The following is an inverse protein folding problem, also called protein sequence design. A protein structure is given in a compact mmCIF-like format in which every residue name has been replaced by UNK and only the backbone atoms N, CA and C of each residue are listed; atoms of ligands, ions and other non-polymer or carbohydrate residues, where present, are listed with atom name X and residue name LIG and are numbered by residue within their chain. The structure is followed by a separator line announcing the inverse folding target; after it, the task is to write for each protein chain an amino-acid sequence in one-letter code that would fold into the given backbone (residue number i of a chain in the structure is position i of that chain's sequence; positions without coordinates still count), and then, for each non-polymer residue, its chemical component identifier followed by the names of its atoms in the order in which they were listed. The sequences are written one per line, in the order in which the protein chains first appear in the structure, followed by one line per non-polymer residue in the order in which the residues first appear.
data_IF_575161044917
#
_entry.id   IF_575161044917
#
_cell.length_a   1.000
_cell.length_b   1.000
_cell.length_c   1.000
_cell.angle_alpha   90.00
_cell.angle_beta   90.00
_cell.angle_gamma   90.00
#
_symmetry.space_group_name_H-M   'P 1'
#
loop_
_entity.id
_entity.type
_entity.pdbx_description
1 polymer ?
#
# COMPACT_ATOMS: atom_id res chain seq x y z
N UNK A 1 -0.71 -9.52 -26.97
CA UNK A 1 -1.36 -8.36 -27.53
C UNK A 1 -0.39 -6.83 -26.97
N UNK A 2 0.10 -6.67 -25.80
CA UNK A 2 1.04 -5.67 -25.08
C UNK A 2 2.32 -5.49 -25.92
N UNK A 3 2.72 -6.79 -26.65
CA UNK A 3 4.13 -6.92 -27.41
C UNK A 3 3.57 -6.04 -28.97
N UNK A 4 2.45 -6.46 -29.31
CA UNK A 4 2.30 -5.77 -30.45
C UNK A 4 1.20 -4.46 -30.93
N UNK A 5 1.19 -4.36 -29.21
CA UNK A 5 0.34 -2.70 -29.72
C UNK A 5 2.10 -2.06 -29.37
N UNK A 6 2.99 -2.59 -28.38
CA UNK A 6 4.53 -2.09 -28.22
C UNK A 6 4.94 -1.56 -29.73
N UNK A 7 4.84 -2.58 -30.32
CA UNK A 7 5.39 -2.44 -31.76
C UNK A 7 5.09 -1.91 -32.55
N UNK A 8 3.66 -1.40 -32.65
CA UNK A 8 2.76 -0.69 -33.82
C UNK A 8 3.15 0.69 -33.32
N UNK A 9 2.82 0.75 -31.62
CA UNK A 9 3.33 2.15 -31.12
C UNK A 9 4.10 2.40 -30.52
N UNK A 10 5.43 2.57 -30.82
CA UNK A 10 6.71 2.70 -29.81
C UNK A 10 6.54 3.90 -28.56
N UNK A 11 5.93 4.68 -28.54
CA UNK A 11 5.61 6.05 -28.11
C UNK A 11 4.60 5.25 -27.28
N UNK A 12 3.76 4.12 -26.98
CA UNK A 12 2.40 4.06 -26.23
C UNK A 12 3.21 3.76 -25.15
N UNK A 13 3.33 4.98 -23.78
CA UNK A 13 3.92 4.26 -22.88
C UNK A 13 3.14 3.28 -21.88
N UNK A 14 1.76 3.50 -21.87
CA UNK A 14 0.90 2.72 -20.90
C UNK A 14 1.25 1.29 -21.36
N UNK A 15 1.17 1.02 -22.56
CA UNK A 15 1.45 -0.29 -23.05
C UNK A 15 2.89 -0.87 -22.69
N UNK A 16 3.95 -0.32 -22.47
CA UNK A 16 4.91 -0.23 -22.41
C UNK A 16 5.10 -1.17 -20.88
N UNK A 17 4.17 0.08 -20.07
CA UNK A 17 4.69 0.03 -18.15
C UNK A 17 3.58 -1.38 -18.09
N UNK A 18 2.91 -1.62 -18.91
CA UNK A 18 2.12 -3.24 -18.64
C UNK A 18 2.79 -4.04 -19.42
N UNK A 19 3.18 -4.08 -20.20
CA UNK A 19 4.40 -4.94 -20.57
C UNK A 19 5.57 -5.76 -19.56
N UNK A 20 5.75 -4.64 -19.09
CA UNK A 20 7.18 -5.19 -18.05
C UNK A 20 6.31 -5.06 -17.18
N UNK A 21 5.15 -5.32 -16.42
CA UNK A 21 4.62 -5.32 -15.22
C UNK A 21 3.92 -6.94 -15.45
N UNK A 22 3.66 -7.42 -16.81
CA UNK A 22 3.18 -8.71 -17.31
C UNK A 22 4.52 -9.55 -17.34
N UNK A 23 5.54 -9.07 -17.98
CA UNK A 23 6.70 -9.93 -18.17
C UNK A 23 6.93 -10.54 -16.71
N UNK A 24 7.27 -9.78 -15.94
CA UNK A 24 7.19 -10.26 -14.07
C UNK A 24 6.47 -10.95 -13.95
N UNK A 25 4.79 -10.52 -14.18
CA UNK A 25 4.02 -11.58 -13.76
C UNK A 25 4.19 -12.67 -13.92
N UNK A 26 4.07 -13.08 -15.29
CA UNK A 26 4.48 -14.50 -16.17
C UNK A 26 6.00 -15.16 -16.28
N UNK A 27 6.59 -14.31 -15.29
CA UNK A 27 8.38 -14.81 -15.45
C UNK A 27 8.53 -15.14 -16.57
N UNK A 28 8.55 -14.22 -17.92
CA UNK A 28 8.71 -14.34 -19.09
C UNK A 28 10.04 -13.12 -19.10
N UNK A 29 11.12 -13.62 -19.11
CA UNK A 29 11.92 -12.52 -19.18
C UNK A 29 12.85 -12.02 -20.55
N UNK A 30 12.47 -12.42 -21.16
CA UNK A 30 13.81 -13.08 -22.63
C UNK A 30 14.25 -11.48 -23.33
N UNK A 31 13.07 -10.64 -23.04
CA UNK A 31 13.75 -9.26 -23.45
C UNK A 31 13.45 -8.14 -22.46
N UNK A 32 13.35 -8.82 -21.01
CA UNK A 32 13.20 -7.68 -19.47
C UNK A 32 13.88 -6.59 -19.29
N UNK A 33 15.31 -6.73 -19.45
CA UNK A 33 16.35 -5.73 -19.28
C UNK A 33 15.96 -4.40 -20.10
N UNK A 34 15.79 -5.08 -21.55
CA UNK A 34 16.36 -4.13 -22.74
C UNK A 34 14.70 -3.28 -22.71
N UNK A 35 13.44 -3.72 -21.80
CA UNK A 35 12.41 -3.01 -22.01
C UNK A 35 12.38 -1.89 -20.81
N UNK A 36 13.07 -2.83 -19.71
CA UNK A 36 13.71 -1.99 -18.60
C UNK A 36 13.99 -0.72 -18.55
N UNK A 37 15.34 -1.32 -19.12
CA UNK A 37 15.97 0.12 -19.58
C UNK A 37 15.37 1.38 -20.52
N UNK A 38 14.62 0.94 -21.14
CA UNK A 38 13.82 1.90 -22.39
C UNK A 38 12.95 2.67 -21.23
N UNK A 39 12.15 1.73 -20.69
CA UNK A 39 11.00 2.04 -19.50
C UNK A 39 11.53 3.51 -18.58
N UNK A 40 12.68 2.99 -17.72
CA UNK A 40 13.43 4.30 -17.19
C UNK A 40 13.77 5.08 -18.02
N UNK A 41 14.33 4.97 -19.42
CA UNK A 41 14.55 6.46 -20.12
C UNK A 41 13.40 7.37 -20.31
N UNK A 42 12.47 6.48 -20.60
CA UNK A 42 10.68 7.11 -20.68
C UNK A 42 10.30 8.02 -19.22
N UNK A 43 10.49 6.94 -18.81
CA UNK A 43 9.89 7.93 -17.42
C UNK A 43 11.10 8.60 -16.75
N UNK A 44 12.71 8.48 -16.69
CA UNK A 44 13.15 10.11 -17.14
C UNK A 44 12.44 11.14 -17.50
N UNK A 45 12.36 10.98 -18.85
CA UNK A 45 11.73 11.84 -19.70
C UNK A 45 10.10 12.70 -19.22
N UNK A 46 9.54 11.54 -18.74
CA UNK A 46 8.60 12.45 -17.94
C UNK A 46 8.15 13.17 -17.29
N UNK A 47 9.40 12.62 -15.97
CA UNK A 47 9.47 13.33 -14.80
C UNK A 47 10.20 14.89 -15.26
N UNK A 48 11.55 14.76 -16.38
CA UNK A 48 11.73 16.10 -16.54
C UNK A 48 11.01 17.01 -16.80
N UNK A 49 10.31 16.58 -18.15
CA UNK A 49 8.85 17.67 -18.43
C UNK A 49 7.80 17.71 -17.34
N UNK A 50 7.70 17.10 -16.00
CA UNK A 50 6.89 17.83 -15.37
C UNK A 50 5.63 16.92 -15.48
N UNK A 51 5.59 16.45 -16.74
CA UNK A 51 4.25 15.26 -16.48
C UNK A 51 4.06 14.10 -15.29
N UNK A 52 2.89 13.98 -15.17
CA UNK A 52 2.55 12.80 -14.33
C UNK A 52 2.72 11.35 -15.24
N UNK A 53 3.77 10.64 -14.31
CA UNK A 53 4.39 9.69 -15.37
C UNK A 53 3.02 8.49 -15.07
N UNK A 54 3.23 7.89 -16.47
CA UNK A 54 2.35 6.74 -16.89
C UNK A 54 2.19 5.44 -16.22
N UNK A 55 3.56 5.35 -15.74
CA UNK A 55 3.55 4.16 -14.48
C UNK A 55 2.67 4.16 -13.24
N UNK A 56 2.43 3.00 -12.93
CA UNK A 56 1.60 3.65 -11.66
C UNK A 56 2.78 3.43 -10.54
N UNK A 57 2.42 4.58 -9.28
CA UNK A 57 3.65 4.14 -8.72
C UNK A 57 4.27 3.35 -7.43
N UNK A 58 3.25 2.14 -7.74
CA UNK A 58 3.54 0.79 -6.45
C UNK A 58 4.12 -0.15 -7.75
N UNK A 59 3.74 -0.19 -9.14
CA UNK A 59 4.98 -0.90 -10.27
C UNK A 59 5.99 -0.60 -10.17
N UNK A 60 6.53 0.93 -10.31
CA UNK A 60 7.64 1.60 -10.11
C UNK A 60 8.34 1.11 -8.90
N UNK A 61 8.29 1.05 -7.68
CA UNK A 61 8.51 0.96 -6.14
C UNK A 61 8.60 -0.58 -6.47
N UNK A 62 7.84 -1.91 -6.79
CA UNK A 62 8.27 -3.21 -7.22
C UNK A 62 9.48 -3.43 -8.50
N UNK A 63 9.87 -2.33 -9.19
CA UNK A 63 10.67 -2.46 -10.70
C UNK A 63 12.18 -1.61 -10.21
N UNK A 64 11.91 -0.84 -9.37
CA UNK A 64 13.20 -0.20 -9.29
C UNK A 64 13.37 0.13 -7.91
N UNK A 65 14.89 -0.02 -7.19
CA UNK A 65 15.38 0.46 -5.79
C UNK A 65 16.20 1.31 -6.03
N UNK A 66 15.15 2.03 -6.51
CA UNK A 66 15.59 4.28 -6.55
C UNK A 66 14.44 4.76 -5.33
N UNK A 67 15.30 5.53 -4.55
CA UNK A 67 14.19 5.82 -3.43
C UNK A 67 13.64 7.48 -3.98
N UNK A 68 14.96 8.35 -4.88
CA UNK A 68 14.53 9.52 -4.85
C UNK A 68 13.56 9.54 -6.58
N UNK A 69 13.41 8.57 -7.04
CA UNK A 69 12.30 8.78 -8.38
C UNK A 69 11.36 7.83 -7.46
N UNK A 70 11.37 6.90 -7.01
CA UNK A 70 9.92 6.57 -5.72
C UNK A 70 9.13 7.89 -5.40
N UNK A 71 9.99 8.53 -4.97
CA UNK A 71 9.59 9.91 -4.03
C UNK A 71 8.83 11.01 -5.36
N UNK A 72 9.83 11.08 -6.27
CA UNK A 72 9.43 11.93 -7.19
C UNK A 72 8.07 11.47 -8.08
N UNK A 73 7.97 10.44 -8.53
CA UNK A 73 6.61 9.56 -8.97
C UNK A 73 5.53 10.11 -8.08
N UNK A 74 5.98 9.37 -6.49
CA UNK A 74 4.63 10.13 -5.77
C UNK A 74 4.21 11.00 -5.64
N UNK A 75 5.10 11.71 -5.67
CA UNK A 75 4.76 13.76 -5.66
C UNK A 75 4.23 13.84 -6.87
N UNK A 76 4.60 13.40 -8.36
CA UNK A 76 3.77 13.90 -9.33
C UNK A 76 2.43 12.89 -9.42
N UNK A 77 1.86 11.69 -8.70
CA UNK A 77 0.87 11.43 -8.61
C UNK A 77 0.15 12.26 -7.85
N UNK A 78 -0.05 12.54 -6.63
CA UNK A 78 -0.16 13.14 -5.72
C UNK A 78 -0.72 14.45 -5.83
N UNK A 79 0.24 15.23 -6.59
CA UNK A 79 0.02 16.29 -7.32
C UNK A 79 -1.46 16.12 -8.42
N UNK A 80 -1.20 15.44 -8.97
CA UNK A 80 -2.56 15.63 -10.28
C UNK A 80 -3.55 14.73 -9.27
N UNK A 81 -3.78 14.10 -8.37
CA UNK A 81 -5.14 14.13 -7.84
C UNK A 81 -5.13 14.78 -6.76
N UNK A 82 -4.35 15.78 -6.14
CA UNK A 82 -4.85 17.55 -5.51
C UNK A 82 -5.90 18.34 -6.66
N UNK A 83 -4.91 18.23 -8.23
CA UNK A 83 -5.51 18.86 -8.64
C UNK A 83 -6.90 18.61 -9.06
N UNK A 84 -7.73 17.22 -9.00
CA UNK A 84 -9.13 17.16 -9.20
C UNK A 84 -10.40 18.05 -8.15
N UNK A 85 -9.08 17.29 -7.20
CA UNK A 85 -10.29 17.96 -5.99
C UNK A 85 -11.13 19.66 -5.70
N UNK A 86 -10.20 20.27 -6.69
CA UNK A 86 -9.80 21.81 -6.62
C UNK A 86 -9.70 22.64 -5.58
N UNK A 87 -9.33 21.64 -4.76
CA UNK A 87 -8.63 22.66 -3.72
C UNK A 87 -7.91 23.24 -3.69
N UNK A 88 -8.05 24.58 -3.83
CA UNK A 88 -7.10 25.43 -3.67
C UNK A 88 -5.70 24.99 -2.70
N UNK A 89 -4.83 25.04 -3.73
CA UNK A 89 -3.15 24.88 -3.38
C UNK A 89 -3.32 26.11 -2.24
N UNK A 90 -2.96 25.78 -0.94
CA UNK A 90 -2.31 26.31 0.27
C UNK A 90 -3.49 27.38 1.18
N UNK A 91 -4.76 27.07 1.30
CA UNK A 91 -4.91 27.19 2.73
C UNK A 91 -3.93 26.64 3.54
N UNK A 92 -3.11 27.31 3.94
CA UNK A 92 -1.81 26.64 5.12
C UNK A 92 -2.60 25.94 5.83
N UNK A 93 -1.66 25.12 6.28
CA UNK A 93 -1.65 24.04 7.94
C UNK A 93 -1.29 25.52 8.95
N UNK A 94 -1.60 26.88 8.87
CA UNK A 94 -2.13 27.29 9.57
C UNK A 94 -3.52 28.31 10.03
N UNK A 95 -4.32 27.68 8.81
CA UNK A 95 -5.72 27.96 8.68
C UNK A 95 -6.72 26.58 8.67
N UNK A 96 -5.81 25.45 8.76
CA UNK A 96 -6.42 24.86 9.20
C UNK A 96 -6.38 25.38 10.60
N UNK A 97 -7.29 25.05 11.53
CA UNK A 97 -7.64 26.09 12.98
C UNK A 97 -7.11 24.79 13.65
N UNK A 98 -6.52 25.43 14.34
CA UNK A 98 -5.78 24.68 15.71
C UNK A 98 -7.54 24.77 16.19
N UNK A 99 -8.41 23.75 15.73
CA UNK A 99 -9.54 22.84 16.55
C UNK A 99 -8.14 21.77 17.72
N UNK A 100 -7.86 22.38 18.22
CA UNK A 100 -7.52 21.57 19.53
C UNK A 100 -8.14 20.25 19.75
N UNK A 101 -7.11 19.45 19.00
CA UNK A 101 -7.48 17.99 19.09
C UNK A 101 -8.15 18.15 20.77
N UNK A 102 -9.10 17.85 21.20
CA UNK A 102 -9.89 17.70 22.53
C UNK A 102 -8.78 16.99 23.62
N UNK A 103 -7.83 17.61 23.62
CA UNK A 103 -6.54 16.93 24.26
C UNK A 103 -5.74 17.74 25.55
N UNK A 104 -6.61 18.58 26.21
CA UNK A 104 -6.34 18.82 27.40
C UNK A 104 -6.50 16.92 28.07
N UNK A 105 -5.56 16.91 28.45
CA UNK A 105 -5.16 16.07 28.87
C UNK A 105 -5.95 15.37 30.15
N UNK A 106 -7.29 14.20 29.55
CA UNK A 106 -8.42 13.56 30.40
C UNK A 106 -9.67 13.74 30.45
N UNK A 107 -9.92 14.65 29.18
CA UNK A 107 -11.52 14.97 28.84
C UNK A 107 -12.24 14.45 28.10
N UNK A 108 -11.75 13.78 26.93
CA UNK A 108 -12.04 13.49 25.40
C UNK A 108 -11.70 12.00 25.21
N UNK A 109 -12.54 11.43 24.29
CA UNK A 109 -12.18 10.25 23.20
C UNK A 109 -11.77 10.53 22.38
N UNK A 110 -10.79 9.97 21.67
CA UNK A 110 -9.89 10.28 20.81
C UNK A 110 -10.91 9.72 19.19
N UNK A 111 -11.27 10.29 18.63
CA UNK A 111 -11.76 9.32 17.10
C UNK A 111 -10.79 8.87 15.78
N UNK A 112 -11.01 7.54 15.75
CA UNK A 112 -9.67 7.26 14.71
C UNK A 112 -10.76 6.90 13.64
N UNK A 113 -10.23 6.98 12.22
CA UNK A 113 -10.92 6.86 11.20
C UNK A 113 -10.21 5.55 10.63
N UNK A 114 -9.90 4.55 9.98
CA UNK A 114 -9.25 3.97 9.18
C UNK A 114 -10.18 3.48 7.96
N UNK A 115 -9.42 3.89 7.14
CA UNK A 115 -9.86 3.97 5.39
C UNK A 115 -9.06 3.11 4.65
N UNK A 116 -9.99 2.13 3.89
CA UNK A 116 -9.65 0.98 2.97
C UNK A 116 -10.56 0.13 2.26
N UNK A 117 -10.04 0.05 1.21
CA UNK A 117 -10.82 -0.90 0.27
C UNK A 117 -10.95 -2.33 0.56
N UNK A 118 -9.93 -2.38 1.15
CA UNK A 118 -9.17 -4.07 1.94
C UNK A 118 -9.61 -4.72 2.80
N UNK A 119 -10.67 -4.26 4.04
CA UNK A 119 -11.28 -4.93 4.94
C UNK A 119 -12.06 -5.96 4.32
N UNK A 120 -10.85 -7.46 4.02
CA UNK A 120 -11.78 -7.99 3.09
C UNK A 120 -10.59 -9.51 3.24
N UNK A 121 -10.74 -10.62 2.97
CA UNK A 121 -10.01 -11.56 1.98
C UNK A 121 -8.72 -10.92 1.64
N UNK A 122 -7.86 -10.20 2.38
CA UNK A 122 -7.19 -9.48 1.52
C UNK A 122 -5.55 -8.77 2.30
N UNK A 123 -4.01 -8.83 1.99
CA UNK A 123 -3.27 -8.91 3.22
C UNK A 123 -3.56 -8.05 4.30
N UNK A 124 -4.10 -6.82 3.42
CA UNK A 124 -4.53 -5.64 4.45
C UNK A 124 -5.12 -6.28 5.78
N UNK A 125 -6.16 -6.56 4.90
CA UNK A 125 -7.64 -7.46 6.62
C UNK A 125 -7.37 -8.14 6.82
N UNK A 126 -6.17 -9.24 6.86
CA UNK A 126 -5.49 -10.87 7.32
C UNK A 126 -4.69 -9.84 8.42
N UNK A 127 -3.95 -8.74 8.39
CA UNK A 127 -3.17 -7.69 9.06
C UNK A 127 -4.00 -7.18 10.22
N UNK A 128 -4.39 -6.33 9.57
CA UNK A 128 -5.57 -5.44 10.76
C UNK A 128 -6.92 -5.89 11.34
N UNK A 129 -7.64 -6.84 10.77
CA UNK A 129 -9.09 -6.85 11.54
C UNK A 129 -8.83 -7.73 12.45
N UNK A 130 -7.98 -7.74 13.66
CA UNK A 130 -8.02 -8.04 15.11
C UNK A 130 -7.74 -6.60 15.62
N UNK A 131 -6.73 -5.72 14.75
CA UNK A 131 -6.74 -4.20 15.72
C UNK A 131 -7.66 -3.27 16.41
N UNK A 132 -9.18 -3.55 15.30
CA UNK A 132 -10.04 -2.82 15.53
C UNK A 132 -10.79 -3.40 16.79
N UNK A 133 -10.61 -4.04 17.63
CA UNK A 133 -10.82 -5.12 18.96
C UNK A 133 -9.73 -4.81 19.87
N UNK A 134 -9.06 -4.29 19.82
CA UNK A 134 -7.48 -4.02 20.79
C UNK A 134 -7.59 -2.58 20.90
N UNK A 135 -8.12 -1.38 20.36
CA UNK A 135 -8.47 -0.01 21.25
C UNK A 135 -8.92 -0.15 22.72
N UNK A 136 -8.52 0.90 23.20
CA UNK A 136 -8.81 0.92 24.78
C UNK A 136 -9.55 1.67 24.46
N UNK A 137 -11.38 1.38 24.74
CA UNK A 137 -12.53 2.22 24.37
C UNK A 137 -12.60 3.46 25.29
N UNK A 138 -11.91 3.28 26.26
CA UNK A 138 -12.07 4.33 27.18
C UNK A 138 -11.12 5.42 26.59
N UNK A 139 -10.20 5.66 25.72
CA UNK A 139 -10.15 6.34 25.38
C UNK A 139 -10.06 6.49 23.22
N UNK A 140 -10.40 5.73 23.07
CA UNK A 140 -10.11 5.96 21.61
C UNK A 140 -11.85 5.03 20.76
N UNK A 141 -12.20 5.81 19.97
CA UNK A 141 -13.64 5.38 19.14
C UNK A 141 -12.66 5.49 17.60
N UNK A 142 -13.53 3.85 17.31
CA UNK A 142 -12.81 3.62 16.07
C UNK A 142 -13.72 3.29 15.22
N UNK A 143 -13.69 3.87 13.72
CA UNK A 143 -14.44 3.66 12.93
C UNK A 143 -13.83 3.55 11.37
N UNK A 144 -14.05 2.03 10.89
CA UNK A 144 -14.00 1.58 9.94
C UNK A 144 -14.57 2.30 8.48
N UNK A 145 -13.89 3.01 7.43
CA UNK A 145 -14.71 3.12 6.02
C UNK A 145 -13.89 2.77 4.98
N UNK A 146 -14.84 1.63 4.80
CA UNK A 146 -14.97 0.71 3.24
C UNK A 146 -15.34 0.87 2.01
N UNK A 147 -14.70 1.12 1.20
CA UNK A 147 -15.38 1.46 -0.63
C UNK A 147 -14.96 0.38 -0.79
N UNK A 148 -14.46 -1.06 -0.43
CA UNK A 148 -14.43 -2.13 -0.91
C UNK A 148 -15.51 -3.08 -0.96
N UNK A 149 -15.66 -3.89 -1.92
CA UNK A 149 -16.63 -5.14 -2.05
C UNK A 149 -16.80 -5.66 -0.63
N UNK A 150 -17.69 -6.14 -0.09
CA UNK A 150 -17.95 -7.08 1.14
C UNK A 150 -18.10 -8.34 0.14
N UNK A 151 -17.02 -9.39 0.75
CA UNK A 151 -16.77 -10.91 0.26
C UNK A 151 -17.25 -11.53 0.76
N UNK A 152 -18.45 -11.32 2.40
CA UNK A 152 -18.37 -12.05 2.80
C UNK A 152 -17.45 -12.97 4.09
N UNK A 153 -16.42 -12.55 4.61
CA UNK A 153 -14.88 -13.15 4.18
C UNK A 153 -15.06 -12.44 6.15
N UNK A 154 -14.37 -13.69 6.96
CA UNK A 154 -14.25 -13.96 8.29
C UNK A 154 -13.24 -12.36 8.80
N UNK A 155 -12.70 -11.80 7.76
CA UNK A 155 -11.81 -10.48 7.68
C UNK A 155 -12.55 -9.41 7.93
N UNK A 156 -13.43 -9.24 7.26
CA UNK A 156 -14.53 -8.43 6.41
C UNK A 156 -15.45 -8.63 7.75
N UNK A 157 -15.99 -9.44 8.30
CA UNK A 157 -17.04 -9.55 9.46
C UNK A 157 -16.21 -9.12 10.70
N UNK A 158 -14.83 -9.46 10.96
CA UNK A 158 -14.45 -9.17 11.95
C UNK A 158 -13.89 -7.66 12.31
N UNK A 159 -13.76 -7.03 11.27
CA UNK A 159 -13.57 -5.58 11.36
C UNK A 159 -15.21 -4.85 11.71
N UNK A 160 -16.21 -5.11 10.97
CA UNK A 160 -17.58 -5.03 11.26
C UNK A 160 -18.11 -5.07 12.77
N UNK A 161 -17.53 -6.41 12.95
CA UNK A 161 -17.84 -6.29 14.71
C UNK A 161 -17.15 -5.74 16.05
N UNK A 162 -15.77 -5.70 15.41
CA UNK A 162 -15.17 -5.22 16.28
C UNK A 162 -14.22 -3.40 16.46
N UNK A 163 -14.98 -2.90 15.47
CA UNK A 163 -15.30 -1.74 15.04
C UNK A 163 -16.42 -0.99 15.94
N UNK A 164 -16.31 0.33 16.50
CA UNK A 164 -17.70 0.82 16.63
C UNK A 164 -18.31 0.95 15.91
N UNK A 165 -17.86 1.76 14.56
CA UNK A 165 -18.94 2.08 13.77
C UNK A 165 -18.19 1.68 12.24
N UNK A 166 -18.85 0.66 11.78
CA UNK A 166 -18.14 0.47 10.01
C UNK A 166 -19.12 1.53 8.92
N UNK A 167 -18.93 2.00 8.15
CA UNK A 167 -19.14 3.09 7.67
C UNK A 167 -18.88 2.37 5.67
N UNK A 168 -19.79 2.29 4.69
CA UNK A 168 -19.86 1.65 3.90
C UNK A 168 -19.68 3.53 2.61
N UNK A 169 -18.86 3.59 2.43
CA UNK A 169 -18.36 4.58 1.06
C UNK A 169 -18.04 4.52 -0.04
N UNK A 170 -18.53 2.83 -0.44
CA UNK A 170 -17.99 2.73 -2.12
C UNK A 170 -19.01 3.49 -2.79
N UNK A 171 -20.65 3.71 -2.56
CA UNK A 171 -21.22 4.49 -3.22
C UNK A 171 -21.31 6.06 -3.47
N UNK A 172 -20.03 6.79 -2.66
CA UNK A 172 -19.95 7.91 -2.23
C UNK A 172 -19.03 8.48 -3.22
N UNK A 173 -18.96 9.90 -3.99
CA UNK A 173 -18.28 10.61 -4.26
C UNK A 173 -16.98 10.66 -3.31
N UNK A 174 -15.48 11.17 -3.56
CA UNK A 174 -14.84 10.87 -2.68
C UNK A 174 -14.69 12.63 -1.83
N UNK A 175 -15.71 13.25 -2.85
CA UNK A 175 -16.55 14.50 -1.55
C UNK A 175 -16.95 14.34 -0.30
N UNK A 176 -18.16 13.41 -0.80
CA UNK A 176 -19.45 12.67 -0.33
C UNK A 176 -18.65 11.86 1.12
N UNK A 177 -17.61 11.03 0.65
CA UNK A 177 -17.00 10.20 1.20
C UNK A 177 -15.91 11.29 2.46
N UNK A 178 -15.39 12.57 2.09
CA UNK A 178 -15.10 13.00 2.99
C UNK A 178 -15.55 14.03 4.02
N UNK A 179 -16.97 14.39 3.11
CA UNK A 179 -18.08 14.89 3.97
C UNK A 179 -18.58 14.21 5.35
N UNK A 180 -18.81 13.22 5.05
CA UNK A 180 -18.95 11.85 5.92
C UNK A 180 -18.40 11.69 7.43
N UNK A 181 -16.92 11.51 6.53
CA UNK A 181 -15.41 11.12 8.02
C UNK A 181 -15.72 12.91 8.59
N UNK A 182 -16.09 13.72 7.82
CA UNK A 182 -15.98 15.24 8.87
C UNK A 182 -16.90 15.45 9.45
N UNK A 183 -18.39 14.78 9.55
CA UNK A 183 -19.53 14.68 10.25
C UNK A 183 -19.47 14.13 11.05
N UNK A 184 -18.53 12.74 11.10
CA UNK A 184 -18.30 11.46 12.08
C UNK A 184 -17.06 12.26 13.19
N UNK A 185 -16.95 13.65 12.97
CA UNK A 185 -15.74 13.83 13.90
C UNK A 185 -14.31 13.32 14.26
N UNK A 186 -14.30 12.76 13.00
CA UNK A 186 -12.73 11.94 13.35
C UNK A 186 -11.39 13.16 13.15
N UNK A 187 -10.47 12.57 14.44
CA UNK A 187 -9.45 13.72 14.69
C UNK A 187 -8.11 13.06 14.07
N UNK A 188 -8.41 11.99 13.34
CA UNK A 188 -6.92 10.88 13.36
C UNK A 188 -7.30 10.15 12.08
N UNK A 189 -7.27 10.41 10.95
CA UNK A 189 -7.66 9.42 9.71
C UNK A 189 -6.43 8.49 8.98
N UNK A 190 -6.29 7.64 9.04
CA UNK A 190 -4.96 6.79 8.65
C UNK A 190 -6.14 5.91 7.28
N UNK A 191 -4.96 6.22 6.36
CA UNK A 191 -4.71 5.10 5.05
C UNK A 191 -4.53 4.41 5.24
N UNK A 192 -5.27 3.11 4.75
CA UNK A 192 -4.62 1.74 4.97
C UNK A 192 -4.35 1.05 3.05
N UNK A 193 -4.39 2.19 2.20
CA UNK A 193 -4.11 1.83 0.89
C UNK A 193 -3.29 2.35 0.07
N UNK A 194 -2.70 3.65 0.81
CA UNK A 194 -1.91 4.58 -0.44
C UNK A 194 -1.99 4.37 -1.76
N UNK A 195 -1.05 4.45 -2.66
CA UNK A 195 -0.26 4.72 -4.31
C UNK A 195 -0.83 3.16 -4.84
N UNK A 196 -1.78 2.29 -4.25
CA UNK A 196 -2.36 1.27 -4.79
C UNK A 196 -3.24 0.60 -5.35
N UNK A 197 -3.56 0.48 -6.15
CA UNK A 197 -4.59 -0.09 -7.60
C UNK A 197 -6.01 0.54 -6.40
N UNK A 198 -7.05 0.92 -7.17
CA UNK A 198 -8.04 1.26 -6.50
C UNK A 198 -7.82 2.44 -5.65
N UNK A 199 -6.60 3.11 -4.93
CA UNK A 199 -6.94 4.01 -4.05
C UNK A 199 -7.59 4.79 -3.87
N UNK A 200 -8.21 5.85 -3.42
CA UNK A 200 -8.85 7.02 -3.11
C UNK A 200 -8.27 8.03 -2.35
N UNK A 201 -7.19 8.54 -2.56
CA UNK A 201 -6.56 9.72 -1.79
C UNK A 201 -7.02 10.92 -1.81
N UNK A 202 -8.13 11.19 -3.21
CA UNK A 202 -8.58 12.26 -3.61
C UNK A 202 -9.77 12.36 -2.02
N UNK A 203 -9.92 11.60 -1.30
CA UNK A 203 -10.52 11.79 0.16
C UNK A 203 -9.57 12.44 1.20
N UNK A 204 -8.39 12.27 1.25
CA UNK A 204 -7.75 12.44 2.08
C UNK A 204 -7.04 14.00 0.85
N UNK A 205 -7.00 14.26 0.20
CA UNK A 205 -6.71 15.55 -0.50
C UNK A 205 -7.40 16.83 0.23
N UNK A 206 -9.17 16.57 0.75
CA UNK A 206 -9.63 17.29 0.71
C UNK A 206 -9.87 17.26 2.49
N UNK A 207 -8.59 16.79 3.05
CA UNK A 207 -8.38 17.23 4.50
C UNK A 207 -9.52 16.73 5.36
N UNK A 208 -10.16 16.05 5.43
CA UNK A 208 -11.84 15.70 6.43
C UNK A 208 -11.40 15.79 7.85
N UNK A 209 -10.05 15.07 8.07
CA UNK A 209 -9.39 15.02 9.41
C UNK A 209 -8.37 16.02 10.08
N UNK A 210 -7.75 16.59 11.03
CA UNK A 210 -6.92 17.39 11.11
C UNK A 210 -5.19 16.54 11.12
N UNK A 211 -5.16 15.42 11.90
CA UNK A 211 -4.73 14.55 11.45
C UNK A 211 -4.65 13.35 10.29
N UNK A 212 -4.01 13.54 9.24
CA UNK A 212 -3.92 12.25 8.37
C UNK A 212 -3.01 11.32 8.53
N UNK A 213 -2.92 10.55 8.55
CA UNK A 213 -2.02 9.30 8.45
C UNK A 213 -1.86 8.17 7.38
N UNK A 214 -0.47 7.99 6.22
CA UNK A 214 -0.50 6.69 6.00
C UNK A 214 0.16 5.77 6.53
N UNK A 215 -0.42 4.20 6.30
CA UNK A 215 0.34 3.05 7.17
C UNK A 215 -0.09 1.40 6.56
N UNK A 216 0.67 0.69 6.52
CA UNK A 216 0.29 -0.63 6.10
C UNK A 216 0.64 -0.90 4.58
N UNK A 217 -0.53 -0.38 4.30
CA UNK A 217 -1.05 -1.00 2.91
C UNK A 217 -0.05 -0.89 1.70
N UNK A 218 0.40 0.33 1.34
CA UNK A 218 1.69 0.87 0.55
C UNK A 218 2.90 0.87 1.49
N UNK A 219 4.14 0.13 0.68
CA UNK A 219 5.53 0.50 1.15
C UNK A 219 6.24 1.56 1.16
N UNK A 220 5.49 2.38 1.11
CA UNK A 220 6.35 3.68 0.52
C UNK A 220 5.90 5.40 0.89
N UNK A 221 6.69 6.16 0.53
CA UNK A 221 6.20 8.01 0.46
C UNK A 221 4.95 8.00 -0.06
N UNK A 222 3.97 8.33 -0.02
CA UNK A 222 2.55 9.01 -0.53
C UNK A 222 2.88 9.80 -1.52
N UNK A 223 4.21 11.00 -0.80
CA UNK A 223 4.33 11.66 -1.98
C UNK A 223 3.56 13.11 -1.99
N UNK A 224 2.62 12.76 -0.81
CA UNK A 224 1.06 14.01 -0.96
C UNK A 224 1.30 15.16 0.05
N UNK A 225 1.48 16.53 0.19
CA UNK A 225 1.43 17.33 0.91
C UNK A 225 -0.05 17.56 2.07
N UNK A 226 -0.74 16.07 1.94
CA UNK A 226 -1.85 16.38 2.54
C UNK A 226 -2.02 15.23 3.78
N UNK A 227 -0.94 14.34 3.57
CA UNK A 227 -0.27 13.64 4.87
C UNK A 227 0.39 14.05 5.92
N UNK A 228 0.67 14.11 7.02
CA UNK A 228 1.13 14.76 8.01
C UNK A 228 2.17 13.65 8.46
N UNK A 229 1.42 12.53 8.35
CA UNK A 229 2.78 11.44 9.34
C UNK A 229 2.17 10.08 8.09
N UNK A 230 3.61 8.76 8.07
CA UNK A 230 3.48 7.95 7.56
C UNK A 230 4.53 6.54 9.47
N UNK A 231 3.19 5.82 9.40
CA UNK A 231 3.43 4.85 10.81
C UNK A 231 4.86 3.94 9.98
N UNK A 232 5.57 3.86 10.80
CA UNK A 232 6.72 2.95 9.94
C UNK A 232 7.19 2.33 11.61
N UNK A 233 8.73 1.64 11.36
CA UNK A 233 10.14 1.47 12.30
C UNK A 233 11.08 1.57 11.62
N UNK A 234 12.48 2.01 12.39
CA UNK A 234 14.00 2.55 12.26
C UNK A 234 14.17 1.21 11.52
N UNK A 235 14.06 0.40 11.21
CA UNK A 235 14.28 -0.85 10.42
C UNK A 235 14.52 -0.90 9.01
N UNK A 236 12.96 -0.51 8.66
CA UNK A 236 12.63 -0.44 7.52
C UNK A 236 12.66 1.02 6.92
N UNK A 237 12.60 1.72 7.64
CA UNK A 237 13.12 3.39 7.27
C UNK A 237 14.21 3.70 8.35
N UNK A 238 15.69 3.35 8.04
CA UNK A 238 16.88 4.24 9.09
C UNK A 238 16.13 5.83 8.98
N UNK A 239 16.78 6.26 9.73
CA UNK A 239 17.11 7.62 10.03
C UNK A 239 17.96 8.32 8.78
N UNK A 240 18.86 7.88 8.20
CA UNK A 240 19.72 8.76 7.09
C UNK A 240 18.46 8.25 5.98
N UNK A 241 17.57 7.90 5.44
CA UNK A 241 16.44 7.00 5.05
C UNK A 241 14.98 8.46 4.74
N UNK A 242 15.21 9.27 5.83
CA UNK A 242 14.08 9.74 5.93
C UNK A 242 14.09 10.92 4.84
N UNK A 243 15.16 11.45 4.26
CA UNK A 243 14.82 12.36 2.87
C UNK A 243 14.25 11.92 1.68
N UNK A 244 13.89 10.60 1.81
CA UNK A 244 13.12 10.02 0.55
C UNK A 244 12.05 10.33 0.80
N UNK A 245 10.70 10.65 2.16
CA UNK A 245 9.45 10.34 2.23
C UNK A 245 9.23 12.00 2.39
N UNK A 246 7.85 12.07 2.17
CA UNK A 246 6.97 12.87 2.45
C UNK A 246 6.62 13.77 3.53
N UNK A 247 6.61 12.22 4.29
CA UNK A 247 5.77 12.69 5.55
C UNK A 247 6.66 12.92 6.69
N UNK A 248 5.97 13.37 7.58
CA UNK A 248 6.62 12.99 9.51
C UNK A 248 6.49 11.34 9.51
N UNK A 249 8.19 10.92 9.83
CA UNK A 249 7.72 9.46 9.96
C UNK A 249 7.43 9.64 12.04
N UNK A 250 6.72 8.79 12.22
CA UNK A 250 6.25 8.32 13.52
C UNK A 250 6.59 6.87 14.07
N UNK A 251 7.73 6.61 14.27
CA UNK A 251 8.23 5.08 14.43
C UNK A 251 7.13 4.64 15.91
N UNK A 252 7.01 3.26 15.43
CA UNK A 252 6.75 2.28 16.47
C UNK A 252 7.73 2.11 17.33
N UNK A 253 7.85 1.35 18.17
CA UNK A 253 8.90 0.93 19.11
C UNK A 253 9.36 -0.55 18.90
N UNK A 254 8.67 -1.68 18.22
CA UNK A 254 9.36 -2.74 17.47
C UNK A 254 9.16 -3.04 16.17
N UNK A 255 7.84 -2.90 15.32
CA UNK A 255 7.92 -2.84 14.20
C UNK A 255 6.59 -2.00 13.84
N UNK A 256 6.59 -1.59 12.07
CA UNK A 256 5.25 -1.32 11.53
C UNK A 256 4.24 -2.22 11.08
N UNK A 257 4.76 -3.36 11.07
CA UNK A 257 3.90 -4.61 10.34
C UNK A 257 3.32 -5.37 11.75
N UNK A 258 2.47 -5.43 12.13
CA UNK A 258 1.18 -6.09 12.54
C UNK A 258 0.43 -7.84 12.26
N UNK A 259 0.42 -8.39 12.75
CA UNK A 259 -0.10 -9.46 12.21
C UNK A 259 -1.31 -9.83 12.94
N UNK A 260 -1.97 -11.22 12.63
CA UNK A 260 -2.97 -11.52 13.46
C UNK A 260 -2.69 -12.73 13.63
N UNK A 261 -2.55 -12.75 15.45
CA UNK A 261 -1.76 -14.36 15.90
C UNK A 261 -3.30 -15.05 16.15
N UNK A 262 -4.33 -14.58 16.21
CA UNK A 262 -5.26 -15.59 16.08
C UNK A 262 -5.79 -16.06 15.16
N UNK A 263 -5.06 -16.05 13.76
CA UNK A 263 -5.63 -16.82 12.58
C UNK A 263 -6.15 -17.87 12.75
N UNK A 264 -6.57 -18.60 12.26
CA UNK A 264 -7.13 -19.76 12.31
C UNK A 264 -5.67 -20.85 11.08
N UNK A 265 -5.36 -21.90 12.01
CA UNK A 265 -4.28 -23.17 12.00
C UNK A 265 -4.63 -24.07 10.99
N UNK A 266 -4.99 -24.21 9.79
CA UNK A 266 -5.30 -25.54 9.21
C UNK A 266 -5.84 -26.92 9.93
N UNK A 267 -6.61 -27.25 10.36
CA UNK A 267 -6.10 -28.57 11.06
C UNK A 267 -6.57 -29.77 10.11
N UNK A 268 -6.13 -29.71 8.75
CA UNK A 268 -6.23 -30.86 7.76
C UNK A 268 -5.21 -31.32 7.69
N UNK A 269 -4.97 -32.72 8.23
CA UNK A 269 -3.69 -33.20 7.62
C UNK A 269 -3.11 -33.04 6.39
N UNK A 270 -2.02 -32.62 6.16
CA UNK A 270 -1.59 -33.00 4.79
C UNK A 270 -0.37 -33.09 4.94
N UNK A 271 0.67 -34.73 4.09
CA UNK A 271 1.42 -35.03 3.86
C UNK A 271 2.40 -34.57 2.73
N UNK A 272 3.62 -34.60 3.00
CA UNK A 272 4.15 -34.13 1.61
C UNK A 272 4.11 -34.91 0.24
N UNK A 273 3.28 -36.17 0.40
CA UNK A 273 3.17 -36.83 -0.73
C UNK A 273 1.91 -36.34 -2.00
N UNK A 274 0.72 -35.45 -0.67
CA UNK A 274 -0.53 -35.02 -1.02
C UNK A 274 -0.09 -33.54 -2.22
N UNK A 275 1.32 -32.82 -2.02
CA UNK A 275 1.45 -31.60 -2.20
C UNK A 275 2.64 -31.82 -3.60
N UNK A 276 2.92 -33.63 -3.15
CA UNK A 276 3.77 -33.66 -4.64
C UNK A 276 5.23 -33.35 -4.46
N UNK A 277 5.83 -33.30 -2.94
CA UNK A 277 7.07 -32.86 -2.18
C UNK A 277 7.78 -34.12 -1.81
N UNK A 278 8.74 -33.87 -2.09
CA UNK A 278 9.86 -35.15 -1.57
C UNK A 278 10.30 -35.87 -0.01
N UNK A 279 9.90 -37.08 0.46
CA UNK A 279 9.06 -37.11 1.59
C UNK A 279 10.83 -37.15 2.79
N UNK A 280 12.44 -36.91 1.68
CA UNK A 280 12.98 -36.83 2.77
C UNK A 280 13.95 -35.72 2.44
N UNK A 281 13.58 -34.74 1.38
CA UNK A 281 14.44 -33.65 1.02
C UNK A 281 14.55 -32.41 1.96
N UNK A 282 15.13 -31.53 1.86
CA UNK A 282 15.06 -30.46 2.39
C UNK A 282 14.14 -29.24 1.35
N UNK A 283 13.02 -28.69 1.94
CA UNK A 283 12.56 -27.72 0.98
C UNK A 283 12.37 -26.81 1.00
N UNK A 284 12.62 -25.85 0.12
CA UNK A 284 12.57 -24.63 0.21
C UNK A 284 11.65 -24.11 -0.37
N UNK A 285 10.58 -22.85 0.03
CA UNK A 285 9.42 -22.39 -0.03
C UNK A 285 9.49 -20.91 -0.41
N UNK A 286 8.84 -20.19 -1.59
CA UNK A 286 8.90 -18.72 -1.52
C UNK A 286 7.52 -18.34 -2.10
N UNK A 287 6.38 -17.88 -0.86
CA UNK A 287 5.15 -18.04 -1.06
C UNK A 287 4.71 -16.58 -1.25
N UNK A 288 5.53 -16.02 -2.30
CA UNK A 288 5.16 -14.76 -2.98
C UNK A 288 4.53 -14.49 -4.25
N UNK A 289 4.41 -13.34 -4.80
CA UNK A 289 4.06 -12.56 -5.65
C UNK A 289 5.08 -13.38 -6.80
N UNK A 290 4.58 -13.80 -8.04
CA UNK A 290 5.39 -13.57 -9.47
C UNK A 290 6.20 -12.46 -9.67
N UNK A 291 5.50 -11.48 -9.36
CA UNK A 291 6.51 -10.04 -10.05
C UNK A 291 7.79 -9.97 -8.52
N UNK A 292 7.73 -10.41 -7.64
CA UNK A 292 9.08 -10.23 -6.90
C UNK A 292 9.97 -10.95 -7.27
N UNK A 293 9.81 -12.30 -8.01
CA UNK A 293 10.71 -13.06 -8.50
C UNK A 293 11.12 -12.68 -10.05
N UNK A 294 12.82 -11.95 -10.02
CA UNK A 294 12.99 -11.45 -11.08
C UNK A 294 14.34 -12.23 -11.36
N UNK A 295 15.05 -12.41 -12.30
CA UNK A 295 15.65 -13.01 -13.02
C UNK A 295 17.40 -12.83 -11.91
N UNK A 296 17.45 -12.18 -11.41
CA UNK A 296 18.85 -12.49 -10.58
C UNK A 296 18.59 -13.13 -9.40
N UNK A 297 17.26 -12.82 -8.48
CA UNK A 297 17.07 -13.87 -7.53
C UNK A 297 16.52 -15.30 -7.85
N UNK A 298 16.12 -15.75 -8.86
CA UNK A 298 16.03 -16.79 -9.34
C UNK A 298 17.27 -18.00 -9.63
N UNK A 299 18.43 -16.93 -10.21
CA UNK A 299 19.53 -17.28 -10.73
C UNK A 299 20.15 -17.68 -9.60
N UNK A 300 19.94 -16.86 -8.29
CA UNK A 300 20.50 -16.56 -6.93
C UNK A 300 19.59 -18.38 -6.10
N UNK A 301 18.43 -18.78 -6.55
CA UNK A 301 17.95 -19.78 -6.01
C UNK A 301 18.29 -20.71 -6.60
N UNK A 302 18.43 -20.84 -8.30
CA UNK A 302 19.31 -22.30 -8.43
C UNK A 302 20.49 -22.43 -8.32
N UNK A 303 21.51 -21.71 -8.07
CA UNK A 303 22.60 -21.74 -7.81
C UNK A 303 22.89 -21.97 -5.92
N UNK A 304 21.88 -21.83 -5.13
CA UNK A 304 21.92 -22.65 -4.29
C UNK A 304 21.44 -23.61 -3.94
N UNK A 305 20.33 -24.28 -4.76
CA UNK A 305 20.22 -25.67 -5.39
C UNK A 305 20.62 -26.23 -5.60
N UNK A 306 21.62 -26.01 -6.49
CA UNK A 306 22.82 -26.85 -7.19
C UNK A 306 23.69 -27.13 -5.89
N UNK A 307 23.57 -26.73 -4.84
CA UNK A 307 24.80 -26.97 -3.53
C UNK A 307 24.31 -28.00 -2.84
N UNK A 308 22.94 -28.18 -3.37
CA UNK A 308 22.20 -29.60 -2.53
C UNK A 308 22.20 -30.72 -3.12
N UNK A 309 22.47 -32.13 -2.88
CA UNK A 309 22.37 -33.21 -3.68
C UNK A 309 21.28 -33.40 -3.59
N UNK A 310 19.86 -33.33 -2.71
CA UNK A 310 18.50 -33.36 -2.24
C UNK A 310 17.35 -32.71 -1.37
N UNK A 311 17.82 -31.30 -2.22
CA UNK A 311 16.64 -30.23 -2.18
C UNK A 311 16.18 -29.84 -3.17
N UNK A 312 14.57 -29.49 -3.17
CA UNK A 312 13.52 -29.08 -3.67
C UNK A 312 13.30 -27.67 -3.62
N UNK A 313 12.37 -26.82 -4.50
CA UNK A 313 11.36 -26.27 -4.13
C UNK A 313 10.23 -26.13 -4.39
N UNK A 314 9.30 -26.12 -3.25
CA UNK A 314 7.95 -25.96 -2.93
C UNK A 314 7.58 -24.36 -3.13
#
# INVERSE_FOLDING_TARGET
CLRKAVQIKPDYTEALFSLLQHSKETCTWHDFDTLSERAEQILKQELASGIKPSILVFNHLAHWDDPESNLAIAKAWAKAESAKCKVQSAKSRLERGRGVLPLERGQGCVTIGYVSGDFRNHPVGHLISAVFGKHDRSRFKVIAYSFGRDDGSIYRKRVERDCDQFTDISTLSDQAAAERIRQDGVDILIDLMGQTRGSRMEIFALCPAPLQLTWLGYPGTSGAGFFDFLIADPIVIPQDSTRFYSEKLAYMPHTYLITDNTQPISAKPIQRADVGLPEHAFVFCSFNRPYKIDPKLFDVWMSVLKQFRTACCG
#
